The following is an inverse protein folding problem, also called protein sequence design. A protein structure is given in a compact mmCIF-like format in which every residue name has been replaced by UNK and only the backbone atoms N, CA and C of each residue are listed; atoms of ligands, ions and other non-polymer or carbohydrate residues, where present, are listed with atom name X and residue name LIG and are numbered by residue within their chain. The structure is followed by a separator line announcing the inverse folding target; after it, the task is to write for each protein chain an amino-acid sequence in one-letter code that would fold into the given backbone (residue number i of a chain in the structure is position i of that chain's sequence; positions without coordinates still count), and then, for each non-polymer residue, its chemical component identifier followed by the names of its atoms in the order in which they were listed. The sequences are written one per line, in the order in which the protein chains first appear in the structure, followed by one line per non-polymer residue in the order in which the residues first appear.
data_IF_247396687435
#
_entry.id   IF_247396687435
#
_cell.length_a   1.000
_cell.length_b   1.000
_cell.length_c   1.000
_cell.angle_alpha   90.00
_cell.angle_beta   90.00
_cell.angle_gamma   90.00
#
_symmetry.space_group_name_H-M   'P 1'
#
loop_
_entity.id
_entity.type
_entity.pdbx_description
1 polymer ?
#
# COMPACT_ATOMS: atom_id res chain seq x y z
N UNK A 1 12.83 -26.38 6.83
CA UNK A 1 12.64 -25.54 7.90
C UNK A 1 11.87 -23.95 7.78
N UNK A 2 12.76 -23.29 7.08
CA UNK A 2 12.34 -22.00 6.72
C UNK A 2 11.89 -21.50 5.35
N UNK A 3 12.30 -22.93 4.98
CA UNK A 3 11.37 -23.03 3.28
C UNK A 3 10.05 -23.49 3.09
N UNK A 4 9.86 -24.32 4.37
CA UNK A 4 8.41 -25.11 4.73
C UNK A 4 7.54 -24.33 5.47
N UNK A 5 8.20 -23.28 6.07
CA UNK A 5 7.34 -22.45 6.93
C UNK A 5 6.59 -21.52 6.29
N UNK A 6 7.58 -21.07 5.13
CA UNK A 6 6.93 -20.29 4.38
C UNK A 6 5.62 -20.25 3.73
N UNK A 7 5.51 -21.55 3.22
CA UNK A 7 4.33 -22.17 2.55
C UNK A 7 2.98 -22.24 3.84
N UNK A 8 3.18 -21.65 4.96
CA UNK A 8 2.14 -21.93 5.40
C UNK A 8 1.24 -21.05 6.20
N UNK A 9 1.89 -19.88 5.91
CA UNK A 9 1.41 -18.31 6.67
C UNK A 9 1.40 -17.86 5.18
N UNK A 10 0.39 -17.52 4.47
CA UNK A 10 0.21 -16.62 3.06
C UNK A 10 -0.17 -15.05 3.22
N UNK A 11 0.19 -14.91 4.42
CA UNK A 11 0.32 -12.95 5.24
C UNK A 11 1.90 -13.15 5.07
N UNK A 12 2.86 -14.12 5.27
CA UNK A 12 4.19 -13.82 5.54
C UNK A 12 4.73 -14.04 3.91
N UNK A 13 4.28 -14.88 2.89
CA UNK A 13 4.13 -15.11 1.64
C UNK A 13 3.90 -13.63 0.71
N UNK A 14 2.58 -12.87 1.00
CA UNK A 14 1.92 -11.92 0.58
C UNK A 14 3.49 -10.78 0.96
N UNK A 15 4.06 -10.53 2.06
CA UNK A 15 4.99 -9.54 2.38
C UNK A 15 6.25 -9.44 1.55
N UNK A 16 6.65 -10.86 1.91
CA UNK A 16 7.88 -11.83 1.21
C UNK A 16 7.85 -10.84 -0.53
N UNK A 17 6.59 -11.16 -0.98
CA UNK A 17 6.62 -11.04 -2.65
C UNK A 17 6.52 -9.35 -3.09
N UNK A 18 5.94 -9.13 -2.21
CA UNK A 18 5.49 -7.25 -2.17
C UNK A 18 7.50 -6.66 -2.55
N UNK A 19 8.08 -7.82 -0.97
CA UNK A 19 9.70 -6.92 -1.11
C UNK A 19 10.36 -7.15 -2.12
N UNK A 20 10.27 -8.65 -2.68
CA UNK A 20 10.98 -8.89 -4.26
C UNK A 20 10.36 -8.02 -5.13
N UNK A 21 9.23 -8.02 -5.30
CA UNK A 21 8.44 -7.02 -6.82
C UNK A 21 9.42 -5.52 -6.40
N UNK A 22 9.25 -5.08 -5.05
CA UNK A 22 10.42 -3.93 -5.47
C UNK A 22 11.80 -4.00 -5.82
N UNK A 23 12.29 -5.08 -4.91
CA UNK A 23 13.83 -5.51 -5.30
C UNK A 23 13.89 -5.78 -6.81
N UNK A 24 12.87 -6.10 -7.66
CA UNK A 24 13.13 -6.67 -8.68
C UNK A 24 12.90 -5.53 -10.27
N UNK A 25 11.26 -4.62 -9.61
CA UNK A 25 11.25 -3.18 -10.17
C UNK A 25 12.57 -2.43 -10.16
N UNK A 26 13.80 -2.45 -9.31
CA UNK A 26 15.18 -1.72 -9.00
C UNK A 26 15.81 -2.24 -10.11
N UNK A 27 16.33 -3.51 -10.33
CA UNK A 27 16.73 -4.26 -11.34
C UNK A 27 16.44 -3.73 -12.26
N UNK A 28 15.37 -3.30 -12.61
CA UNK A 28 14.57 -3.43 -14.14
C UNK A 28 13.95 -4.23 -14.83
N UNK A 29 13.86 -5.49 -13.74
CA UNK A 29 13.00 -6.74 -14.38
C UNK A 29 11.30 -6.19 -13.98
N UNK A 30 10.83 -5.53 -14.87
CA UNK A 30 10.10 -5.23 -15.26
C UNK A 30 8.55 -6.21 -15.14
N UNK A 31 8.66 -7.20 -15.36
CA UNK A 31 7.53 -8.18 -16.05
C UNK A 31 7.43 -9.02 -14.52
N UNK A 32 8.78 -9.91 -13.92
CA UNK A 32 9.12 -10.07 -12.68
C UNK A 32 8.44 -9.35 -11.41
N UNK A 33 8.64 -7.76 -11.67
CA UNK A 33 8.01 -6.63 -10.47
C UNK A 33 6.47 -7.15 -10.60
N UNK A 34 6.22 -6.85 -11.89
CA UNK A 34 4.68 -6.82 -11.63
C UNK A 34 4.11 -8.38 -11.43
N UNK A 35 4.52 -9.25 -11.70
CA UNK A 35 4.29 -10.60 -11.88
C UNK A 35 3.81 -10.71 -10.08
N UNK A 36 5.39 -10.54 -9.05
CA UNK A 36 5.18 -10.65 -7.62
C UNK A 36 4.16 -9.76 -6.77
N UNK A 37 4.08 -8.68 -7.39
CA UNK A 37 3.04 -7.46 -6.67
C UNK A 37 1.74 -8.17 -7.07
N UNK A 38 1.36 -8.26 -7.88
CA UNK A 38 -0.11 -8.72 -8.45
C UNK A 38 -0.67 -10.10 -7.46
N UNK A 39 0.56 -10.95 -7.93
CA UNK A 39 0.75 -12.38 -6.99
C UNK A 39 -0.07 -11.91 -5.74
N UNK A 40 1.03 -11.02 -4.71
CA UNK A 40 0.52 -11.18 -3.46
C UNK A 40 -0.37 -10.14 -3.14
N UNK A 41 -0.74 -8.82 -4.20
CA UNK A 41 -2.16 -8.55 -3.92
C UNK A 41 -3.30 -9.52 -3.89
N UNK A 42 -3.04 -10.07 -4.86
CA UNK A 42 -4.30 -11.75 -5.20
C UNK A 42 -4.44 -12.45 -3.85
N UNK A 43 -3.27 -12.84 -3.13
CA UNK A 43 -3.31 -13.86 -2.18
C UNK A 43 -3.39 -12.92 -0.84
N UNK A 44 -3.70 -11.19 -0.44
CA UNK A 44 -3.85 -10.35 0.17
C UNK A 44 -5.35 -10.06 -0.20
N UNK A 45 -6.09 -10.19 -1.15
CA UNK A 45 -7.40 -10.31 -1.87
C UNK A 45 -7.96 -11.61 -1.08
N UNK A 46 -7.62 -13.03 -1.46
CA UNK A 46 -8.08 -13.95 -1.01
C UNK A 46 -8.29 -14.54 0.19
N UNK A 47 -7.39 -13.88 0.98
CA UNK A 47 -7.27 -14.31 2.82
C UNK A 47 -8.20 -12.83 3.45
N UNK A 48 -7.97 -12.01 2.79
CA UNK A 48 -8.78 -10.41 3.25
C UNK A 48 -10.05 -10.58 2.56
N UNK A 49 -10.61 -11.06 1.72
CA UNK A 49 -11.26 -11.37 0.72
C UNK A 49 -12.82 -9.84 0.81
N UNK A 50 -13.43 -9.91 1.90
CA UNK A 50 -14.39 -9.47 2.07
C UNK A 50 -14.64 -8.32 3.54
N UNK A 51 -13.68 -7.77 4.12
CA UNK A 51 -13.40 -6.84 5.35
C UNK A 51 -12.99 -5.17 4.75
N UNK A 52 -12.04 -5.11 3.55
CA UNK A 52 -11.58 -3.99 3.68
C UNK A 52 -10.51 -3.58 4.13
N UNK A 53 -9.84 -4.78 5.15
CA UNK A 53 -8.58 -4.77 6.40
C UNK A 53 -7.35 -4.86 5.31
N UNK A 54 -7.10 -4.85 4.09
CA UNK A 54 -6.15 -4.84 3.10
C UNK A 54 -5.11 -4.10 3.77
N UNK A 55 -3.24 -4.50 4.40
CA UNK A 55 -3.17 -3.19 4.45
C UNK A 55 -2.09 -2.39 3.63
N UNK A 56 -2.06 -1.07 4.26
CA UNK A 56 -2.03 -0.26 3.08
C UNK A 56 -0.82 -0.23 2.64
N UNK A 57 0.06 -0.96 3.63
CA UNK A 57 1.67 -1.27 2.62
C UNK A 57 1.45 -2.32 1.27
N UNK A 58 0.37 -3.11 0.67
CA UNK A 58 0.09 -3.33 -0.04
C UNK A 58 0.33 -2.32 -1.47
N UNK A 59 -0.83 -1.52 -1.45
CA UNK A 59 -0.83 -0.75 -2.07
C UNK A 59 -0.16 0.49 -2.42
N UNK A 60 0.55 0.52 -1.41
CA UNK A 60 1.73 1.18 -1.17
C UNK A 60 3.15 0.65 -2.01
N UNK A 61 3.44 -0.50 -1.56
CA UNK A 61 4.17 -1.44 -2.42
C UNK A 61 4.41 -1.59 -4.11
N UNK A 62 2.66 -1.72 -4.28
CA UNK A 62 2.31 -1.73 -5.98
C UNK A 62 2.37 -0.30 -6.81
N UNK A 63 2.48 0.79 -6.05
CA UNK A 63 2.52 2.32 -6.28
C UNK A 63 3.75 2.34 -6.29
N UNK A 64 4.50 1.98 -5.79
CA UNK A 64 6.53 2.14 -5.15
C UNK A 64 6.93 1.49 -7.02
N UNK A 65 6.09 0.08 -7.02
CA UNK A 65 7.05 -0.76 -8.15
C UNK A 65 6.79 0.07 -9.64
N UNK A 66 5.08 0.39 -9.94
CA UNK A 66 5.20 1.33 -10.94
C UNK A 66 5.99 2.82 -11.02
N UNK A 67 6.01 3.20 -9.78
CA UNK A 67 6.83 4.36 -9.54
C UNK A 67 8.27 3.86 -10.18
N UNK A 68 9.03 2.81 -9.33
CA UNK A 68 10.55 2.89 -10.15
C UNK A 68 10.66 2.35 -11.51
N UNK A 69 9.34 1.85 -12.27
CA UNK A 69 9.34 1.13 -13.40
C UNK A 69 8.80 2.92 -14.24
N UNK A 70 8.81 3.58 -13.59
CA UNK A 70 8.82 5.23 -14.61
C UNK A 70 7.13 5.34 -15.08
N UNK A 71 6.05 4.05 -14.16
CA UNK A 71 4.93 4.46 -15.23
C UNK A 71 3.75 5.33 -13.90
N UNK A 72 4.07 6.50 -14.02
CA UNK A 72 3.69 7.75 -13.12
C UNK A 72 2.20 7.62 -13.33
N UNK A 73 1.34 7.60 -14.02
CA UNK A 73 0.03 7.66 -13.92
C UNK A 73 -0.66 6.32 -12.76
N UNK A 74 -0.11 4.94 -13.37
CA UNK A 74 -0.62 3.75 -12.50
C UNK A 74 -0.11 3.89 -11.03
N UNK A 75 1.40 4.74 -10.81
CA UNK A 75 1.91 4.99 -9.68
C UNK A 75 1.03 5.78 -8.69
N UNK A 76 0.19 6.95 -9.67
CA UNK A 76 -0.52 7.45 -8.85
C UNK A 76 -1.78 6.79 -8.64
N UNK A 77 -2.44 6.42 -9.46
CA UNK A 77 -3.67 5.68 -9.18
C UNK A 77 -3.54 4.55 -7.72
N UNK A 78 -2.58 3.73 -7.80
CA UNK A 78 -2.08 2.75 -6.89
C UNK A 78 -2.07 3.91 -5.14
N UNK A 79 -0.97 5.12 -5.21
CA UNK A 79 -1.08 5.61 -4.12
C UNK A 79 -2.55 6.24 -3.84
N UNK A 80 -3.67 6.83 -4.45
CA UNK A 80 -5.05 7.01 -4.55
C UNK A 80 -5.87 5.85 -3.62
N UNK A 81 -5.17 4.44 -4.23
CA UNK A 81 -6.11 3.48 -3.39
C UNK A 81 -5.20 3.35 -2.02
N UNK A 82 -3.86 3.91 -2.22
CA UNK A 82 -3.22 3.47 0.06
C UNK A 82 -3.62 4.55 0.40
N UNK A 83 -4.12 5.55 0.30
CA UNK A 83 -4.27 6.46 0.79
C UNK A 83 -5.92 6.35 1.33
N UNK A 84 -6.63 6.15 0.40
CA UNK A 84 -8.37 5.60 0.46
C UNK A 84 -8.16 4.45 1.85
N UNK A 85 -7.50 3.29 1.74
CA UNK A 85 -7.08 2.51 2.78
C UNK A 85 -6.79 3.24 4.23
N UNK A 86 -5.96 3.91 4.46
CA UNK A 86 -5.71 4.88 5.59
C UNK A 86 -6.39 5.44 5.88
N UNK A 87 -7.55 5.84 4.96
CA UNK A 87 -8.81 6.77 5.65
C UNK A 87 -9.76 5.55 6.30
N UNK A 88 -9.75 4.62 5.43
CA UNK A 88 -11.08 3.81 5.64
C UNK A 88 -10.69 3.16 6.86
N UNK A 89 -9.43 2.58 7.34
CA UNK A 89 -9.03 2.08 8.74
C UNK A 89 -9.37 3.09 9.93
N UNK A 90 -8.14 4.90 9.04
CA UNK A 90 -8.63 5.31 10.53
C UNK A 90 -9.71 5.95 10.54
N UNK A 91 -10.77 5.93 9.73
CA UNK A 91 -12.21 6.86 9.87
C UNK A 91 -12.84 5.97 11.25
N UNK A 92 -12.57 4.34 11.07
CA UNK A 92 -13.48 3.82 12.45
C UNK A 92 -12.66 3.94 13.23
N UNK A 93 -11.40 4.72 13.90
CA UNK A 93 -11.06 4.75 14.83
C UNK A 93 -11.35 6.20 15.84
N UNK A 94 -11.33 6.47 16.83
CA UNK A 94 -11.37 7.74 17.24
C UNK A 94 -10.63 8.39 17.67
N UNK A 95 -10.52 9.85 17.35
CA UNK A 95 -10.14 11.07 16.96
C UNK A 95 -8.42 10.73 17.60
N UNK A 96 -8.60 9.96 18.66
CA UNK A 96 -6.91 9.90 19.46
C UNK A 96 -5.84 8.81 18.59
N UNK A 97 -7.24 7.82 18.87
CA UNK A 97 -6.47 6.74 18.16
C UNK A 97 -6.11 6.75 16.63
N UNK A 98 -6.90 7.65 16.01
CA UNK A 98 -6.77 8.35 14.41
C UNK A 98 -5.25 8.69 13.93
N UNK A 99 -5.45 9.76 14.95
CA UNK A 99 -4.07 10.40 15.11
C UNK A 99 -3.12 9.21 15.24
N UNK A 100 -2.63 8.77 16.48
CA UNK A 100 -1.66 7.91 16.87
C UNK A 100 -1.56 6.75 15.30
N UNK A 101 -2.58 6.71 14.92
CA UNK A 101 -2.91 5.35 13.64
C UNK A 101 -2.28 6.32 12.23
N UNK A 102 -2.50 7.60 11.78
CA UNK A 102 -1.63 8.26 11.09
C UNK A 102 -0.19 8.74 11.25
N UNK A 103 0.29 8.97 12.16
CA UNK A 103 1.59 8.94 13.00
C UNK A 103 2.46 7.83 12.65
N UNK A 104 1.91 6.96 12.09
CA UNK A 104 2.82 5.55 11.65
C UNK A 104 3.67 5.57 10.71
N UNK A 105 4.78 5.20 11.27
CA UNK A 105 5.55 5.22 9.70
C UNK A 105 4.83 4.90 8.22
N UNK A 106 4.52 3.98 8.39
CA UNK A 106 3.90 3.72 6.82
C UNK A 106 2.57 4.42 6.66
N UNK A 107 1.82 4.97 7.43
CA UNK A 107 0.90 5.75 7.23
C UNK A 107 1.60 7.39 7.10
N UNK A 108 2.40 7.85 7.04
CA UNK A 108 3.43 8.84 6.72
C UNK A 108 3.88 8.57 5.51
N UNK A 109 4.82 7.34 5.61
CA UNK A 109 5.14 7.17 4.13
C UNK A 109 4.27 7.02 2.91
N UNK A 110 2.85 6.60 3.06
CA UNK A 110 1.92 6.70 1.83
C UNK A 110 1.32 7.99 1.61
N UNK A 111 1.20 8.60 2.29
CA UNK A 111 0.94 10.31 2.53
C UNK A 111 1.58 11.11 2.26
N UNK A 112 2.85 10.73 2.33
CA UNK A 112 3.98 11.89 1.79
C UNK A 112 4.84 11.46 0.35
N UNK A 113 4.51 10.69 0.20
CA UNK A 113 5.08 9.43 -1.21
C UNK A 113 3.83 9.89 -2.57
N UNK A 114 2.72 9.76 -1.92
CA UNK A 114 1.27 10.11 -2.74
C UNK A 114 1.66 11.63 -2.99
N UNK A 115 1.46 12.39 -2.20
CA UNK A 115 2.19 14.02 -2.36
C UNK A 115 3.58 14.28 -3.63
N UNK A 116 4.05 13.64 -3.19
CA UNK A 116 5.21 13.47 -4.31
C UNK A 116 5.13 13.03 -5.74
N UNK A 117 4.12 11.90 -5.23
CA UNK A 117 3.50 11.49 -6.55
C UNK A 117 2.62 12.66 -7.78
N UNK A 118 2.22 13.79 -6.92
CA UNK A 118 1.15 14.19 -7.67
C UNK A 118 -0.37 14.22 -7.38
N UNK A 119 -0.45 13.44 -5.73
CA UNK A 119 -1.56 12.89 -5.66
C UNK A 119 -1.67 13.87 -4.35
N UNK A 120 -2.71 14.84 -4.56
CA UNK A 120 -3.14 15.78 -3.77
C UNK A 120 -3.73 14.60 -1.94
N UNK A 121 -3.22 15.43 -1.39
CA UNK A 121 -3.69 14.53 -0.03
C UNK A 121 -4.72 15.92 0.83
N UNK A 122 -5.80 15.52 0.76
CA UNK A 122 -6.60 16.67 1.95
C UNK A 122 -6.70 16.12 3.02
N UNK A 123 -6.46 17.06 4.68
CA UNK A 123 -6.32 16.36 6.04
C UNK A 123 -7.84 17.37 6.42
N UNK A 124 -8.56 16.68 6.53
CA UNK A 124 -9.17 17.47 7.81
C UNK A 124 -8.93 18.11 9.43
N UNK A 125 -9.14 19.43 9.42
CA UNK A 125 -8.57 19.62 10.67
C UNK A 125 -9.10 19.26 12.42
N UNK A 126 -10.72 19.17 12.24
CA UNK A 126 -11.21 19.22 13.40
C UNK A 126 -11.14 17.25 13.48
N UNK A 127 -11.63 16.42 12.14
CA UNK A 127 -11.36 15.31 12.77
C UNK A 127 -10.28 14.26 12.13
N UNK A 128 -9.19 15.28 11.57
CA UNK A 128 -8.32 14.27 11.15
C UNK A 128 -8.44 13.27 9.85
N UNK A 129 -9.27 13.39 9.38
CA UNK A 129 -9.83 12.67 8.17
C UNK A 129 -9.02 13.16 7.19
N UNK A 130 -8.67 11.88 6.40
CA UNK A 130 -7.68 12.17 5.29
C UNK A 130 -8.43 11.84 4.00
N UNK A 131 -7.84 12.44 2.26
CA UNK A 131 -8.62 12.02 1.46
C UNK A 131 -7.45 11.97 -0.18
N UNK A 132 -8.03 11.80 -0.43
CA UNK A 132 -6.96 11.37 -2.17
C UNK A 132 -8.01 12.53 -2.68
N UNK A 133 -7.80 13.71 -3.49
CA UNK A 133 -8.33 14.19 -4.42
C UNK A 133 -8.09 13.95 -5.59
N UNK A 134 -9.23 14.23 -6.33
CA UNK A 134 -9.41 13.72 -7.90
C UNK A 134 -8.94 14.95 -8.41
N UNK A 135 -7.68 14.81 -8.67
CA UNK A 135 -6.68 15.68 -9.48
C UNK A 135 -6.78 15.20 -10.84
#
# INVERSE_FOLDING_TARGET
ALQESVTDDPALMAALELALSLVEALRGQRDRALHLANSAQARFQTQGALSGEEPPAVYYTVARVHQVLGETGEARSWFKRAVAQVDAIGSRLERKQRIRYLQRALCRAVLEEAERAGVPVTRDAESNRISAAEG
#
